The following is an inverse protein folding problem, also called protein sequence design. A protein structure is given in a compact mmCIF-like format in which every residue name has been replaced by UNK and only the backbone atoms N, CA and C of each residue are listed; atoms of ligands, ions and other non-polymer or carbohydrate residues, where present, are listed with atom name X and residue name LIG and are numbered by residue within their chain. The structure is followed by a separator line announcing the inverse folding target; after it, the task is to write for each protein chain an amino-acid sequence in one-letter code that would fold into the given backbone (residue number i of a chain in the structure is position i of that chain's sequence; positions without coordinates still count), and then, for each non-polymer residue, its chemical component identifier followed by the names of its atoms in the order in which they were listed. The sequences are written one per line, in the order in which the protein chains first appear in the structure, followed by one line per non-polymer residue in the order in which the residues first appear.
data_IF_619748135572
#
_entry.id   IF_619748135572
#
_cell.length_a   1.000
_cell.length_b   1.000
_cell.length_c   1.000
_cell.angle_alpha   90.00
_cell.angle_beta   90.00
_cell.angle_gamma   90.00
#
_symmetry.space_group_name_H-M   'P 1'
#
loop_
_entity.id
_entity.type
_entity.pdbx_description
1 polymer ?
#
# COMPACT_ATOMS: atom_id res chain seq x y z
N UNK A 1 -15.67 -13.63 -15.65
CA UNK A 1 -13.91 -14.16 -14.58
C UNK A 1 -14.34 -13.23 -13.67
N UNK A 2 -13.42 -13.53 -12.35
CA UNK A 2 -13.07 -12.32 -11.43
C UNK A 2 -11.60 -11.92 -11.37
N UNK A 3 -11.36 -10.51 -10.72
CA UNK A 3 -10.43 -9.84 -11.12
C UNK A 3 -9.59 -11.10 -10.64
N UNK A 4 -8.04 -11.21 -11.06
CA UNK A 4 -6.92 -12.37 -10.59
C UNK A 4 -6.35 -11.56 -9.03
N UNK A 5 -6.09 -12.26 -8.34
CA UNK A 5 -5.50 -11.32 -7.24
C UNK A 5 -4.57 -10.80 -7.16
N UNK A 6 -3.43 -11.05 -8.23
CA UNK A 6 -2.53 -10.17 -8.61
C UNK A 6 -2.89 -8.53 -8.76
N UNK A 7 -3.60 -8.69 -9.61
CA UNK A 7 -4.07 -6.77 -9.64
C UNK A 7 -4.28 -6.47 -8.22
N UNK A 8 -5.44 -6.95 -7.40
CA UNK A 8 -5.94 -6.67 -6.09
C UNK A 8 -4.41 -6.56 -5.62
N UNK A 9 -3.42 -7.27 -5.69
CA UNK A 9 -1.98 -6.93 -4.57
C UNK A 9 -1.28 -6.01 -5.13
N UNK A 10 -1.38 -5.63 -6.78
CA UNK A 10 -1.13 -4.20 -7.16
C UNK A 10 -2.23 -2.79 -6.81
N UNK A 11 -3.53 -2.71 -7.06
CA UNK A 11 -4.09 -2.14 -6.47
C UNK A 11 -3.71 -1.52 -4.72
N UNK A 12 -3.41 -2.62 -4.19
CA UNK A 12 -3.49 -2.43 -2.41
C UNK A 12 -1.75 -1.46 -2.80
N UNK A 13 -0.80 -1.94 -3.09
CA UNK A 13 0.79 -1.55 -3.62
C UNK A 13 0.83 -0.23 -3.89
N UNK A 14 0.10 -0.03 -5.16
CA UNK A 14 -0.49 1.70 -5.59
C UNK A 14 -1.00 2.36 -4.68
N UNK A 15 -1.41 2.14 -3.39
CA UNK A 15 -2.33 2.67 -2.48
C UNK A 15 -1.41 2.96 -1.08
N UNK A 16 -0.33 2.07 -1.15
CA UNK A 16 0.72 1.96 0.20
C UNK A 16 1.64 2.03 -0.03
N UNK A 17 2.22 2.38 -1.03
CA UNK A 17 3.67 2.99 -1.64
C UNK A 17 3.39 4.28 -1.31
N UNK A 18 2.56 4.93 -2.28
CA UNK A 18 2.53 6.45 -2.02
C UNK A 18 2.34 6.70 -0.61
N UNK A 19 1.32 6.45 -0.08
CA UNK A 19 1.05 6.46 1.73
C UNK A 19 2.74 6.44 2.01
N UNK A 20 2.99 5.74 1.89
CA UNK A 20 4.41 5.40 2.47
C UNK A 20 5.47 6.66 2.75
N UNK A 21 5.47 6.87 1.51
CA UNK A 21 6.20 8.23 0.95
C UNK A 21 6.08 9.58 1.51
N UNK A 22 4.48 9.38 1.62
CA UNK A 22 3.81 10.86 2.27
C UNK A 22 4.52 10.70 3.78
N UNK A 23 4.07 9.94 4.54
CA UNK A 23 4.47 9.41 5.92
C UNK A 23 6.04 9.33 6.17
N UNK A 24 6.73 9.14 5.19
CA UNK A 24 8.21 8.70 5.41
C UNK A 24 9.26 10.25 5.14
N UNK A 25 8.54 11.12 4.07
CA UNK A 25 9.19 11.92 3.85
C UNK A 25 10.59 11.78 2.82
N UNK A 26 10.35 10.45 2.17
CA UNK A 26 12.15 10.14 1.84
C UNK A 26 11.42 8.61 1.00
N UNK A 27 12.76 8.29 0.60
CA UNK A 27 12.24 6.93 -0.43
C UNK A 27 11.78 5.86 1.03
N UNK A 28 10.92 4.80 0.59
CA UNK A 28 9.91 3.73 1.14
C UNK A 28 9.80 2.77 0.21
N UNK A 29 10.59 1.02 0.60
CA UNK A 29 10.06 -0.29 -0.18
C UNK A 29 9.47 -0.63 0.76
N UNK A 30 8.25 -1.93 0.10
CA UNK A 30 7.76 -2.94 0.48
C UNK A 30 8.63 -3.83 0.52
N UNK A 31 8.97 -4.04 1.86
CA UNK A 31 9.87 -5.64 2.04
C UNK A 31 8.80 -6.92 1.91
N UNK A 32 7.78 -6.73 2.80
CA UNK A 32 6.45 -7.45 2.61
C UNK A 32 5.18 -7.00 2.65
N UNK A 33 3.82 -8.10 1.99
CA UNK A 33 2.79 -8.12 2.03
C UNK A 33 2.09 -8.71 1.94
N UNK A 34 1.42 -9.22 3.57
CA UNK A 34 0.19 -10.57 3.69
C UNK A 34 -1.14 -10.13 3.22
N UNK A 35 -2.00 -10.60 1.81
CA UNK A 35 -2.88 -10.64 1.28
C UNK A 35 -3.80 -12.06 1.76
N UNK A 36 -5.25 -11.58 2.57
CA UNK A 36 -6.08 -12.36 2.77
C UNK A 36 -7.26 -12.02 1.69
N UNK A 37 -7.53 -12.79 1.01
CA UNK A 37 -8.88 -12.43 0.10
C UNK A 37 -10.13 -13.06 1.02
N UNK A 38 -11.14 -12.02 0.65
CA UNK A 38 -12.36 -12.59 1.33
C UNK A 38 -13.61 -12.72 0.30
N UNK A 39 -13.36 -12.18 -0.97
CA UNK A 39 -14.10 -12.39 -2.07
C UNK A 39 -13.72 -12.17 -3.29
N UNK A 40 -13.93 -12.73 -4.82
CA UNK A 40 -13.37 -11.79 -5.77
C UNK A 40 -14.31 -10.79 -6.38
N UNK A 41 -13.75 -9.92 -6.81
CA UNK A 41 -14.63 -8.71 -7.67
C UNK A 41 -15.04 -9.34 -9.14
N UNK A 42 -16.20 -8.72 -9.85
CA UNK A 42 -16.62 -8.59 -10.67
C UNK A 42 -15.83 -7.84 -11.79
N UNK A 43 -15.86 -8.41 -12.91
CA UNK A 43 -15.62 -6.92 -14.57
C UNK A 43 -16.61 -5.85 -14.06
N UNK A 44 -16.22 -4.67 -14.30
CA UNK A 44 -17.00 -3.37 -14.20
C UNK A 44 -17.38 -3.14 -12.63
N UNK A 45 -16.87 -3.61 -11.66
CA UNK A 45 -17.08 -3.54 -10.88
C UNK A 45 -15.90 -2.42 -9.81
N UNK A 46 -15.96 -1.29 -9.28
CA UNK A 46 -14.96 -0.74 -7.82
C UNK A 46 -14.35 -1.13 -7.01
N UNK A 47 -13.22 -1.27 -7.13
CA UNK A 47 -12.08 -1.53 -6.17
C UNK A 47 -11.40 -0.33 -5.46
N UNK A 48 -12.42 -0.21 -4.45
CA UNK A 48 -11.64 1.12 -3.49
C UNK A 48 -10.87 0.41 -2.66
N UNK A 49 -9.76 1.15 -2.21
CA UNK A 49 -8.48 0.70 -1.35
C UNK A 49 -8.52 1.55 -0.25
N UNK A 50 -7.83 1.30 1.22
CA UNK A 50 -8.20 2.52 1.96
C UNK A 50 -6.58 1.91 2.93
N UNK A 51 -5.88 2.75 2.84
CA UNK A 51 -4.17 2.24 3.47
C UNK A 51 -4.21 3.18 5.11
N UNK A 52 -3.91 2.48 6.13
CA UNK A 52 -3.79 2.63 7.99
C UNK A 52 -2.64 2.78 7.82
N UNK A 53 -1.41 3.64 8.32
CA UNK A 53 -0.49 3.52 8.61
C UNK A 53 -0.72 3.23 10.44
N UNK A 54 0.08 2.09 10.96
CA UNK A 54 -0.28 1.48 12.22
C UNK A 54 0.97 1.91 13.36
N UNK A 55 2.50 1.65 12.52
CA UNK A 55 3.22 2.04 13.47
C UNK A 55 4.59 2.84 12.26
N UNK A 56 5.19 3.81 12.98
CA UNK A 56 6.36 4.37 12.14
C UNK A 56 7.69 4.62 13.20
N UNK A 57 8.96 3.81 12.44
CA UNK A 57 9.79 4.48 13.24
C UNK A 57 11.18 5.08 11.68
N UNK A 58 12.43 5.11 12.68
CA UNK A 58 13.23 5.69 11.67
C UNK A 58 13.63 4.96 10.27
N UNK A 59 13.24 3.64 10.77
CA UNK A 59 13.45 2.33 9.32
C UNK A 59 12.94 1.88 9.13
N UNK A 60 11.55 1.83 9.73
CA UNK A 60 10.17 0.75 9.49
C UNK A 60 8.92 1.20 9.14
N UNK A 61 8.51 1.09 8.37
CA UNK A 61 6.57 1.28 8.42
C UNK A 61 5.91 0.18 8.48
N UNK A 62 5.04 -0.29 9.16
CA UNK A 62 3.68 -0.75 9.31
C UNK A 62 2.49 -0.48 9.42
N UNK A 63 1.86 -0.56 8.09
CA UNK A 63 0.31 -0.66 7.54
C UNK A 63 -0.47 -1.34 7.00
N UNK A 64 -1.55 -1.17 7.51
CA UNK A 64 -3.08 -2.37 6.63
C UNK A 64 -3.25 -1.72 5.81
N UNK A 65 -3.96 -2.14 5.03
CA UNK A 65 -5.00 -1.83 3.83
C UNK A 65 -6.10 -2.65 3.55
N UNK A 66 -7.42 -2.05 3.05
CA UNK A 66 -8.68 -2.93 2.80
C UNK A 66 -8.81 -2.63 1.96
N UNK A 67 -9.44 -3.11 0.91
CA UNK A 67 -10.34 -3.46 -0.17
C UNK A 67 -11.58 -3.30 0.03
N UNK A 68 -12.52 -2.55 -1.07
CA UNK A 68 -14.12 -3.01 -0.65
C UNK A 68 -14.55 -3.05 -2.20
N UNK A 69 -15.59 -3.79 -2.41
CA UNK A 69 -16.31 -3.40 -4.29
C UNK A 69 -17.08 -2.33 -3.67
N UNK A 70 -17.35 -1.72 -5.09
CA UNK A 70 -18.29 -0.44 -4.83
C UNK A 70 -19.60 -0.59 -4.13
N UNK A 71 -20.04 -1.25 -3.69
CA UNK A 71 -21.47 -1.46 -2.33
C UNK A 71 -20.53 -1.89 -0.80
N UNK A 72 -19.59 -1.02 -0.93
CA UNK A 72 -18.80 -1.31 0.45
C UNK A 72 -18.58 -2.78 1.17
N UNK A 73 -18.48 -3.41 0.17
CA UNK A 73 -18.36 -4.99 1.14
C UNK A 73 -16.10 -5.30 0.98
N UNK A 74 -16.04 -5.64 2.02
CA UNK A 74 -14.47 -6.22 1.86
C UNK A 74 -14.00 -7.33 1.00
N UNK A 75 -13.53 -6.76 0.10
CA UNK A 75 -12.78 -7.97 -0.98
C UNK A 75 -11.45 -8.78 -0.44
N UNK A 76 -10.48 -7.76 0.18
CA UNK A 76 -9.26 -8.28 0.75
C UNK A 76 -8.46 -7.19 1.65
N UNK A 77 -7.94 -7.71 2.58
CA UNK A 77 -7.47 -7.08 4.07
C UNK A 77 -5.74 -7.20 3.48
N UNK A 78 -4.65 -5.90 3.74
CA UNK A 78 -3.53 -6.80 3.39
C UNK A 78 -2.82 -5.92 4.66
N UNK A 79 -1.42 -6.35 5.62
CA UNK A 79 -0.70 -6.23 6.35
C UNK A 79 0.83 -6.16 5.62
N UNK A 80 1.16 -4.77 6.03
CA UNK A 80 2.62 -4.86 5.30
C UNK A 80 3.57 -4.20 6.24
N UNK A 81 5.25 -4.22 5.83
CA UNK A 81 6.17 -3.56 5.98
C UNK A 81 6.57 -3.23 5.15
N UNK A 82 7.40 -1.85 5.56
CA UNK A 82 8.37 -1.34 4.65
C UNK A 82 9.17 -1.08 5.30
N UNK A 83 10.40 -0.72 4.43
CA UNK A 83 11.74 -0.17 4.80
C UNK A 83 12.14 1.11 4.31
N UNK A 84 12.07 2.12 5.56
CA UNK A 84 12.42 3.32 5.05
C UNK A 84 13.82 3.88 4.90
N UNK A 85 14.14 4.47 3.95
CA UNK A 85 15.67 5.14 4.07
C UNK A 85 16.00 6.89 4.08
N UNK A 86 16.80 6.90 5.05
CA UNK A 86 16.72 8.08 5.46
C UNK A 86 17.13 8.66 4.18
N UNK A 87 16.92 10.46 3.83
CA UNK A 87 17.15 10.95 2.71
C UNK A 87 18.38 11.94 3.27
N UNK A 88 19.63 11.49 2.74
CA UNK A 88 20.98 12.36 2.96
C UNK A 88 20.38 13.47 2.39
N UNK A 89 20.54 14.43 3.77
CA UNK A 89 20.56 16.03 3.04
C UNK A 89 21.17 16.52 1.31
N UNK A 90 22.90 16.09 1.40
CA UNK A 90 23.43 16.18 -0.19
C UNK A 90 22.49 16.13 -1.50
N UNK A 91 21.68 14.98 -1.72
CA UNK A 91 20.63 14.47 -2.22
C UNK A 91 19.76 15.15 -2.95
N UNK A 92 19.54 16.66 -1.70
CA UNK A 92 18.32 18.02 -2.43
C UNK A 92 19.12 19.00 -3.13
N UNK A 93 20.21 19.25 -3.27
CA UNK A 93 20.87 20.30 -3.66
C UNK A 93 21.19 19.87 -5.50
N UNK A 94 21.42 19.00 -5.81
CA UNK A 94 21.49 18.72 -7.09
C UNK A 94 20.55 18.54 -8.15
N UNK A 95 19.14 18.90 -7.54
CA UNK A 95 18.01 18.87 -8.60
C UNK A 95 17.74 20.10 -8.65
N UNK A 96 17.99 21.46 -8.31
CA UNK A 96 17.78 22.83 -8.53
C UNK A 96 18.40 23.56 -9.69
#
# INVERSE_FOLDING_TARGET
GRMQGGFICAAMDNTLGPLSFLVSGGAAVTLSMNLDFVRGIKAGDTLRVTATVLSRSRTNLIMDALAHDGRGKLVARASTQFQVFAVRAKDRVEKN
#
